data_IF_132520285408
#
_entry.id   IF_132520285408
#
_cell.length_a   1.000
_cell.length_b   1.000
_cell.length_c   1.000
_cell.angle_alpha   90.00
_cell.angle_beta   90.00
_cell.angle_gamma   90.00
#
_symmetry.space_group_name_H-M   'P 1'
#
loop_
_entity.id
_entity.type
_entity.pdbx_description
1 polymer ?
#
# COMPACT_ATOMS: atom_id res chain seq x y z
N UNK A 1 13.65 -31.17 -21.53
CA UNK A 1 13.35 -30.69 -20.17
C UNK A 1 12.07 -29.53 -20.22
N UNK A 2 11.00 -29.63 -19.75
CA UNK A 2 9.34 -28.81 -19.60
C UNK A 2 9.93 -27.85 -18.13
N UNK A 3 10.43 -26.81 -18.78
CA UNK A 3 10.48 -25.60 -18.27
C UNK A 3 9.27 -24.91 -18.31
N UNK A 4 8.19 -24.78 -17.35
CA UNK A 4 7.38 -23.39 -17.48
C UNK A 4 7.88 -21.98 -16.43
N UNK A 5 7.44 -20.99 -17.05
CA UNK A 5 8.00 -20.19 -16.34
C UNK A 5 6.75 -19.00 -15.97
N UNK A 6 6.22 -18.69 -14.89
CA UNK A 6 5.08 -17.37 -15.21
C UNK A 6 6.01 -16.62 -14.54
N UNK A 7 5.66 -15.61 -14.64
CA UNK A 7 6.41 -13.68 -14.66
C UNK A 7 5.27 -12.84 -14.67
N UNK A 8 5.52 -12.06 -13.74
CA UNK A 8 4.18 -10.77 -14.39
C UNK A 8 5.05 -9.69 -14.57
N UNK A 9 4.27 -8.81 -15.31
CA UNK A 9 4.86 -7.56 -15.90
C UNK A 9 3.37 -6.60 -16.23
N UNK A 10 3.90 -5.58 -16.42
CA UNK A 10 2.97 -4.47 -17.02
C UNK A 10 2.78 -4.13 -18.20
N UNK A 11 3.59 -5.05 -19.27
CA UNK A 11 3.67 -5.43 -20.58
C UNK A 11 3.93 -6.21 -20.80
N UNK A 12 3.45 -6.66 -22.29
CA UNK A 12 3.22 -8.15 -22.66
C UNK A 12 5.13 -8.35 -22.95
N UNK A 13 5.48 -9.56 -22.87
CA UNK A 13 7.46 -9.78 -22.72
C UNK A 13 7.58 -9.74 -24.68
N UNK A 14 6.64 -9.74 -25.37
CA UNK A 14 6.14 -10.15 -26.62
C UNK A 14 7.45 -11.40 -27.62
N UNK A 15 7.23 -12.54 -26.36
CA UNK A 15 8.02 -13.61 -26.28
C UNK A 15 7.09 -14.67 -27.31
N UNK A 16 7.51 -15.69 -28.28
CA UNK A 16 6.65 -16.56 -29.37
C UNK A 16 5.79 -17.31 -28.53
N UNK A 17 6.17 -18.04 -27.21
CA UNK A 17 5.63 -18.44 -26.86
C UNK A 17 4.46 -18.35 -25.67
N UNK A 18 4.17 -16.89 -26.01
CA UNK A 18 3.71 -16.55 -24.52
C UNK A 18 2.29 -16.11 -24.55
N UNK A 19 1.29 -16.55 -23.15
CA UNK A 19 0.33 -16.94 -23.10
C UNK A 19 -0.26 -15.94 -22.33
N UNK A 20 -1.25 -14.59 -22.40
CA UNK A 20 -1.10 -13.83 -21.43
C UNK A 20 -1.83 -13.84 -20.49
N UNK A 21 -2.15 -13.78 -19.31
CA UNK A 21 -3.42 -13.69 -18.53
C UNK A 21 -3.69 -12.55 -17.72
N UNK A 22 -4.51 -11.74 -18.07
CA UNK A 22 -4.64 -10.29 -17.92
C UNK A 22 -5.81 -10.02 -16.09
N UNK A 23 -4.60 -10.11 -15.06
CA UNK A 23 -5.18 -9.82 -13.60
C UNK A 23 -5.92 -8.61 -13.90
N UNK A 24 -7.77 -9.26 -13.68
CA UNK A 24 -8.32 -8.15 -13.44
C UNK A 24 -8.35 -7.32 -12.27
N UNK A 25 -8.85 -6.57 -11.95
CA UNK A 25 -9.06 -5.61 -10.54
C UNK A 25 -10.58 -6.69 -10.07
N UNK A 26 -10.75 -6.18 -8.71
CA UNK A 26 -11.81 -7.34 -7.66
C UNK A 26 -13.08 -6.45 -8.22
N UNK A 27 -14.31 -7.62 -8.18
CA UNK A 27 -15.48 -7.18 -8.76
C UNK A 27 -16.32 -6.44 -7.30
N UNK A 28 -16.76 -4.92 -7.94
CA UNK A 28 -16.90 -4.28 -6.65
C UNK A 28 -18.79 -3.95 -6.84
N UNK A 29 -19.80 -3.63 -6.37
CA UNK A 29 -20.93 -3.33 -6.39
C UNK A 29 -21.20 -2.32 -7.01
N UNK A 30 -22.13 -2.53 -7.89
CA UNK A 30 -22.21 -1.49 -9.37
C UNK A 30 -23.20 -0.05 -8.46
N UNK A 31 -23.03 0.95 -9.28
CA UNK A 31 -23.77 2.44 -8.75
C UNK A 31 -25.14 2.27 -8.85
N UNK A 32 -25.60 3.18 -7.82
CA UNK A 32 -27.20 2.84 -8.01
C UNK A 32 -27.97 1.49 -7.26
N UNK A 33 -27.09 0.85 -7.23
CA UNK A 33 -28.03 -0.57 -6.50
C UNK A 33 -27.50 -0.18 -5.04
N UNK A 34 -28.35 -0.98 -4.27
CA UNK A 34 -28.17 -0.96 -2.95
C UNK A 34 -28.51 -2.32 -2.67
N UNK A 35 -27.37 -3.39 -2.79
CA UNK A 35 -27.59 -4.65 -2.55
C UNK A 35 -27.95 -5.13 -1.09
N UNK A 36 -28.75 -6.32 -0.78
CA UNK A 36 -28.82 -6.39 0.80
C UNK A 36 -27.07 -7.19 0.92
N UNK A 37 -26.97 -7.24 2.15
CA UNK A 37 -25.87 -7.39 2.96
C UNK A 37 -25.42 -9.31 2.40
N UNK A 38 -26.05 -9.96 2.24
CA UNK A 38 -25.37 -11.26 1.51
C UNK A 38 -24.83 -10.80 0.29
N UNK A 39 -25.80 -9.93 -0.42
CA UNK A 39 -24.79 -9.91 -1.74
C UNK A 39 -23.93 -8.79 -1.45
N UNK A 40 -24.04 -7.86 -0.75
CA UNK A 40 -22.46 -7.28 -0.50
C UNK A 40 -21.70 -8.11 -0.12
N UNK A 41 -21.61 -8.86 0.36
CA UNK A 41 -20.41 -9.86 0.84
C UNK A 41 -20.03 -10.87 -0.17
N UNK A 42 -21.13 -11.24 -1.14
CA UNK A 42 -20.40 -11.82 -2.49
C UNK A 42 -19.52 -11.30 -3.60
N UNK A 43 -19.58 -9.73 -3.42
CA UNK A 43 -18.30 -8.63 -4.22
C UNK A 43 -16.95 -9.14 -3.40
N UNK A 44 -15.93 -9.76 -4.24
CA UNK A 44 -14.13 -10.05 -3.06
C UNK A 44 -13.97 -8.95 -3.25
N UNK A 45 -14.00 -7.93 -3.78
CA UNK A 45 -13.55 -6.59 -3.03
C UNK A 45 -14.33 -5.93 -1.74
N UNK A 46 -15.33 -6.52 -1.49
CA UNK A 46 -16.07 -5.97 -0.51
C UNK A 46 -15.27 -7.12 0.84
N UNK A 47 -15.89 -8.13 0.32
CA UNK A 47 -15.14 -9.22 1.04
C UNK A 47 -13.12 -8.65 1.92
N UNK A 48 -12.52 -8.07 1.33
CA UNK A 48 -11.27 -8.14 1.21
C UNK A 48 -11.26 -6.87 2.05
N UNK A 49 -11.84 -5.77 1.76
CA UNK A 49 -12.05 -4.46 2.58
C UNK A 49 -12.66 -4.75 3.60
N UNK A 50 -13.47 -5.64 3.91
CA UNK A 50 -14.31 -6.19 5.22
C UNK A 50 -13.10 -6.71 5.98
N UNK A 51 -12.82 -7.75 5.70
CA UNK A 51 -11.56 -8.74 6.45
C UNK A 51 -10.35 -7.22 6.86
N UNK A 52 -9.69 -6.91 5.95
CA UNK A 52 -8.27 -5.57 5.98
C UNK A 52 -9.03 -4.67 7.85
N UNK A 53 -10.80 -4.49 7.50
CA UNK A 53 -11.09 -3.25 8.39
C UNK A 53 -10.86 -4.18 9.77
N UNK A 54 -11.27 -5.60 10.09
CA UNK A 54 -11.41 -6.35 10.74
C UNK A 54 -10.24 -6.35 11.60
N UNK A 55 -8.78 -6.36 10.95
CA UNK A 55 -7.39 -6.36 11.15
C UNK A 55 -6.70 -5.32 11.85
N UNK A 56 -7.65 -4.05 11.28
CA UNK A 56 -7.46 -2.91 12.08
C UNK A 56 -8.25 -2.97 13.03
N UNK A 57 -9.29 -2.79 13.00
CA UNK A 57 -10.86 -2.86 13.87
C UNK A 57 -11.52 -3.92 14.23
N UNK A 58 -11.20 -4.77 15.45
CA UNK A 58 -11.45 -5.92 15.64
C UNK A 58 -13.03 -6.33 15.30
N UNK A 59 -13.90 -5.20 15.98
CA UNK A 59 -14.86 -5.37 16.24
C UNK A 59 -15.61 -4.80 15.05
N UNK A 60 -14.81 -4.67 13.98
CA UNK A 60 -15.65 -4.24 12.44
C UNK A 60 -16.20 -5.34 11.82
N UNK A 61 -17.92 -4.81 11.97
CA UNK A 61 -18.89 -5.95 11.06
C UNK A 61 -19.31 -4.69 10.10
N UNK A 62 -19.93 -5.58 8.99
CA UNK A 62 -20.62 -5.30 8.07
C UNK A 62 -22.00 -5.38 8.04
N UNK A 63 -22.76 -3.62 8.22
CA UNK A 63 -24.30 -3.72 8.97
C UNK A 63 -25.16 -2.73 7.69
N UNK A 64 -26.52 -3.01 7.85
CA UNK A 64 -27.34 -1.94 7.21
C UNK A 64 -26.68 -0.56 6.70
N UNK A 65 -26.29 -0.55 8.38
CA UNK A 65 -25.95 1.71 8.27
C UNK A 65 -24.65 1.50 7.64
N UNK A 66 -23.94 0.87 7.71
CA UNK A 66 -22.37 1.47 6.86
C UNK A 66 -21.94 0.72 5.32
N UNK A 67 -22.79 -0.53 5.23
CA UNK A 67 -22.74 -0.96 4.04
C UNK A 67 -22.71 0.11 2.24
N UNK A 68 -23.61 0.89 2.49
CA UNK A 68 -23.54 2.21 1.92
C UNK A 68 -21.70 2.68 1.47
N UNK A 69 -20.93 3.18 2.80
CA UNK A 69 -19.94 3.74 2.64
C UNK A 69 -18.94 2.49 2.10
N UNK A 70 -19.32 0.86 2.28
CA UNK A 70 -17.87 0.28 1.94
C UNK A 70 -18.12 0.04 0.60
N UNK A 71 -19.47 -0.06 0.01
CA UNK A 71 -19.18 -0.19 -1.38
C UNK A 71 -19.12 1.18 -1.72
N UNK A 72 -19.30 2.34 -2.03
CA UNK A 72 -18.98 3.62 -2.19
C UNK A 72 -16.99 3.83 -2.36
N UNK A 73 -16.79 3.08 -0.87
CA UNK A 73 -14.89 2.96 -0.83
C UNK A 73 -14.19 2.11 -2.31
N UNK A 74 -15.07 0.52 -1.95
CA UNK A 74 -14.45 0.11 -3.05
C UNK A 74 -14.74 0.36 -4.51
N UNK A 75 -15.51 0.80 -4.91
CA UNK A 75 -16.16 1.60 -6.23
C UNK A 75 -15.13 2.61 -6.40
N UNK A 76 -14.82 3.95 -5.41
CA UNK A 76 -13.99 4.18 -6.05
C UNK A 76 -12.61 3.69 -5.47
N UNK A 77 -11.63 2.70 -5.20
CA UNK A 77 -10.94 2.13 -5.23
C UNK A 77 -10.61 1.87 -6.33
N UNK A 78 -12.21 1.12 -7.25
CA UNK A 78 -11.91 0.55 -8.61
C UNK A 78 -11.16 -1.28 -8.39
N UNK A 79 -11.81 -1.69 -6.82
CA UNK A 79 -11.27 -3.05 -6.74
C UNK A 79 -9.76 -3.16 -6.51
N UNK A 80 -9.11 -2.69 -6.15
CA UNK A 80 -7.40 -2.67 -6.41
C UNK A 80 -7.26 -3.04 -5.42
N UNK A 81 -6.73 -4.12 -4.76
CA UNK A 81 -6.34 -4.95 -4.08
C UNK A 81 -5.71 -4.41 -3.33
N UNK A 82 -4.28 -3.37 -3.40
CA UNK A 82 -3.57 -2.64 -2.28
C UNK A 82 -4.80 -1.45 -1.56
N UNK A 83 -5.62 -0.65 -3.08
CA UNK A 83 -5.65 0.72 -2.55
C UNK A 83 -6.84 0.56 -1.26
N UNK A 84 -7.85 -0.98 -1.38
CA UNK A 84 -8.39 -1.95 -0.79
C UNK A 84 -8.01 -1.71 0.65
N UNK A 85 -6.48 -2.52 0.89
CA UNK A 85 -6.15 -2.32 1.94
C UNK A 85 -5.62 -1.13 2.36
N UNK A 86 -5.29 -0.65 1.60
CA UNK A 86 -4.78 1.30 2.27
C UNK A 86 -6.24 1.85 2.66
N UNK A 87 -7.12 1.39 1.95
CA UNK A 87 -8.64 2.23 2.55
C UNK A 87 -8.84 1.75 3.56
N UNK A 88 -8.84 0.84 3.69
CA UNK A 88 -9.42 -0.31 4.79
C UNK A 88 -9.11 0.18 6.33
N UNK A 89 -7.03 0.63 5.92
CA UNK A 89 -6.05 0.22 7.18
C UNK A 89 -6.62 2.38 7.82
N UNK A 90 -7.04 3.40 6.81
CA UNK A 90 -7.63 4.75 7.47
C UNK A 90 -8.28 4.73 7.84
N UNK A 91 -9.46 3.09 7.96
CA UNK A 91 -10.58 2.98 9.17
C UNK A 91 -10.23 3.10 10.66
N UNK A 92 -8.92 2.96 11.10
CA UNK A 92 -8.24 2.86 12.65
C UNK A 92 -8.08 4.27 12.79
N UNK A 93 -8.50 5.39 11.58
CA UNK A 93 -8.31 6.55 12.54
C UNK A 93 -9.33 6.93 12.06
N UNK A 94 -9.99 7.29 10.74
CA UNK A 94 -11.20 7.98 10.14
C UNK A 94 -12.59 6.71 10.18
N UNK A 95 -13.78 7.65 10.82
CA UNK A 95 -14.95 6.85 10.26
C UNK A 95 -14.89 6.19 8.58
N UNK A 96 -16.10 5.83 8.34
CA UNK A 96 -15.94 5.14 6.74
C UNK A 96 -16.82 6.14 6.37
N UNK A 97 -17.35 7.06 6.64
CA UNK A 97 -17.90 8.22 5.84
C UNK A 97 -16.97 9.52 5.39
N UNK A 98 -15.67 9.42 6.29
CA UNK A 98 -14.77 10.49 6.54
C UNK A 98 -13.86 9.71 5.79
N UNK A 99 -13.67 8.60 5.45
CA UNK A 99 -13.11 7.63 4.56
C UNK A 99 -13.50 8.13 2.82
N UNK A 100 -14.60 7.72 2.70
CA UNK A 100 -15.59 7.84 1.16
C UNK A 100 -15.50 9.39 1.29
N UNK A 101 -15.46 10.44 2.11
CA UNK A 101 -15.29 11.69 1.95
C UNK A 101 -13.73 12.31 1.47
N UNK A 102 -13.03 11.87 1.57
CA UNK A 102 -11.78 12.63 1.91
C UNK A 102 -11.14 11.81 0.24
N UNK A 103 -11.62 10.18 0.14
CA UNK A 103 -10.72 9.72 -1.32
C UNK A 103 -11.72 10.40 -2.42
N UNK A 104 -12.85 11.07 -2.14
CA UNK A 104 -13.95 11.67 -3.57
C UNK A 104 -13.57 12.65 -3.15
N UNK A 105 -12.75 13.69 -2.47
CA UNK A 105 -12.20 14.99 -2.71
C UNK A 105 -10.05 15.13 -2.88
N UNK A 106 -10.20 13.55 -3.13
CA UNK A 106 -8.82 13.43 -3.31
C UNK A 106 -9.23 13.25 -4.79
N UNK A 107 -9.54 12.20 -5.27
CA UNK A 107 -9.91 12.20 -6.09
C UNK A 107 -10.38 13.36 -7.21
N UNK A 108 -10.99 14.19 -6.96
CA UNK A 108 -11.69 15.20 -7.80
C UNK A 108 -10.75 16.81 -7.86
N UNK A 109 -9.53 16.67 -6.73
CA UNK A 109 -8.79 17.47 -7.46
C UNK A 109 -7.47 16.93 -8.04
N UNK A 110 -7.00 15.34 -7.91
CA UNK A 110 -6.01 14.70 -9.03
C UNK A 110 -6.71 14.58 -10.32
N UNK A 111 -7.87 14.56 -10.48
CA UNK A 111 -8.46 14.26 -12.26
C UNK A 111 -9.98 15.45 -12.06
N UNK A 112 -9.44 16.64 -12.56
CA UNK A 112 -9.99 18.05 -12.64
C UNK A 112 -11.04 17.25 -14.06
N UNK A 113 -12.76 17.24 -13.27
CA UNK A 113 -13.89 16.69 -14.01
C UNK A 113 -14.34 15.27 -13.42
N UNK A 114 -13.65 14.75 -12.66
CA UNK A 114 -13.88 13.33 -11.73
C UNK A 114 -15.59 13.28 -11.75
N UNK A 115 -16.19 12.38 -11.82
CA UNK A 115 -17.90 12.52 -11.17
C UNK A 115 -18.30 11.07 -10.84
N UNK A 116 -18.48 10.90 -10.00
CA UNK A 116 -18.99 9.87 -9.46
C UNK A 116 -19.94 9.02 -10.37
N UNK A 117 -19.02 7.99 -10.53
CA UNK A 117 -19.67 7.19 -11.88
C UNK A 117 -19.11 6.74 -13.13
N UNK A 118 -18.04 8.02 -13.38
CA UNK A 118 -17.42 7.78 -14.04
C UNK A 118 -16.13 6.53 -14.26
N UNK A 119 -15.75 5.84 -15.56
CA UNK A 119 -14.95 4.52 -15.30
C UNK A 119 -13.56 5.26 -15.73
N UNK A 120 -13.03 6.07 -15.15
CA UNK A 120 -11.95 6.90 -15.12
C UNK A 120 -11.03 6.29 -13.87
N UNK A 121 -10.10 4.83 -14.23
CA UNK A 121 -9.19 4.33 -13.41
C UNK A 121 -8.84 4.88 -12.27
N UNK A 122 -9.13 4.90 -10.94
CA UNK A 122 -8.04 5.54 -9.80
C UNK A 122 -6.78 4.94 -9.98
N UNK A 123 -5.65 5.83 -10.08
CA UNK A 123 -4.76 4.50 -10.38
C UNK A 123 -3.97 4.46 -9.13
N UNK A 124 -3.46 3.59 -9.10
CA UNK A 124 -2.14 2.76 -7.83
C UNK A 124 -1.67 3.85 -7.34
N UNK A 125 -1.36 4.94 -7.79
CA UNK A 125 -0.05 6.11 -7.68
C UNK A 125 -1.24 7.25 -6.98
N UNK A 126 -3.01 7.78 -6.93
CA UNK A 126 -3.46 7.99 -6.47
C UNK A 126 -3.68 7.84 -5.39
N UNK A 127 -4.16 6.45 -5.06
CA UNK A 127 -4.19 5.79 -3.64
C UNK A 127 -3.31 5.87 -3.10
N UNK A 128 -1.86 6.10 -3.30
CA UNK A 128 -0.73 6.01 -2.54
C UNK A 128 -0.36 7.29 -1.99
N UNK A 129 -0.48 7.95 -2.98
CA UNK A 129 -0.71 9.64 -2.29
C UNK A 129 -1.69 10.11 -1.36
N UNK A 130 -2.79 9.40 -1.49
CA UNK A 130 -4.15 9.85 -0.44
C UNK A 130 -3.36 9.59 0.88
N UNK A 131 -3.13 7.69 1.11
CA UNK A 131 -2.50 7.11 2.06
C UNK A 131 -1.28 8.10 2.68
N UNK A 132 -0.59 8.40 1.70
CA UNK A 132 0.65 9.16 2.43
C UNK A 132 0.39 10.47 2.72
N UNK A 133 -0.12 11.00 2.09
CA UNK A 133 -1.10 12.21 2.70
C UNK A 133 -1.39 12.55 3.89
N UNK A 134 -2.36 10.89 4.80
CA UNK A 134 -2.94 11.07 5.25
C UNK A 134 -1.70 11.05 6.61
N UNK A 135 -0.42 10.43 6.33
CA UNK A 135 0.43 9.90 7.70
C UNK A 135 0.53 11.53 8.33
N UNK A 136 1.44 11.17 9.59
CA UNK A 136 1.90 12.34 10.34
C UNK A 136 3.73 12.48 9.39
N UNK A 137 3.77 13.80 9.87
CA UNK A 137 5.16 14.19 9.01
C UNK A 137 6.11 13.19 9.41
N UNK A 138 6.54 12.89 10.76
CA UNK A 138 7.37 11.65 10.92
C UNK A 138 7.43 10.52 9.90
N UNK A 139 6.12 10.17 10.37
CA UNK A 139 5.86 8.66 9.23
C UNK A 139 5.81 8.92 7.76
N UNK A 140 5.60 10.03 7.14
CA UNK A 140 5.99 10.54 6.23
C UNK A 140 7.25 10.16 5.41
N UNK A 141 7.88 11.42 6.63
CA UNK A 141 9.59 11.12 6.33
C UNK A 141 10.51 9.99 6.30
N UNK A 142 10.43 8.84 6.98
CA UNK A 142 10.73 7.66 7.29
C UNK A 142 10.57 7.01 6.14
N UNK A 143 9.07 6.49 5.48
CA UNK A 143 8.73 5.97 3.91
C UNK A 143 9.28 6.76 3.22
N UNK A 144 9.56 7.74 3.02
CA UNK A 144 10.18 8.40 1.81
C UNK A 144 11.62 7.39 2.43
N UNK A 145 12.30 7.83 2.95
CA UNK A 145 13.76 7.64 3.17
C UNK A 145 14.21 5.78 3.28
N UNK A 146 12.59 5.28 3.49
CA UNK A 146 12.98 3.63 3.87
C UNK A 146 12.58 3.36 1.69
N UNK A 147 12.58 4.15 0.74
CA UNK A 147 12.74 3.96 -0.70
C UNK A 147 14.85 3.57 -1.20
N UNK A 148 15.20 4.34 0.01
CA UNK A 148 16.53 3.77 -0.52
C UNK A 148 16.84 2.16 -0.42
N UNK A 149 16.41 1.26 0.01
CA UNK A 149 16.12 0.24 0.08
C UNK A 149 15.59 -0.65 -1.09
N UNK A 150 16.49 -1.11 -1.99
CA UNK A 150 16.33 -1.74 -3.55
C UNK A 150 15.61 -2.96 -3.15
N UNK A 151 16.11 -3.78 -1.67
CA UNK A 151 15.15 -4.92 -1.22
C UNK A 151 14.74 -4.92 0.23
N UNK A 152 14.84 -5.74 0.89
CA UNK A 152 14.30 -5.80 2.15
C UNK A 152 14.92 -5.43 3.26
N UNK A 153 14.56 -5.09 4.17
CA UNK A 153 15.81 -4.46 5.47
C UNK A 153 15.51 -5.43 6.59
N UNK A 154 16.20 -4.56 7.82
CA UNK A 154 16.28 -5.20 8.93
C UNK A 154 15.88 -3.85 9.93
N UNK A 155 14.98 -4.05 11.18
CA UNK A 155 15.33 -2.91 11.98
C UNK A 155 16.26 -2.17 12.83
N UNK A 156 17.56 -3.05 12.90
CA UNK A 156 18.75 -2.88 12.81
C UNK A 156 19.07 -1.55 11.78
N UNK A 157 19.03 -1.89 10.22
CA UNK A 157 19.06 -1.04 9.30
C UNK A 157 18.64 0.03 9.07
N UNK A 158 17.32 0.36 9.74
CA UNK A 158 16.75 1.53 9.95
C UNK A 158 16.71 2.32 11.02
N UNK A 159 17.59 1.83 12.05
CA UNK A 159 17.39 1.97 13.66
C UNK A 159 19.17 3.00 13.10
N UNK A 160 19.68 2.71 12.07
CA UNK A 160 21.17 3.32 11.71
C UNK A 160 20.81 4.47 10.58
N UNK A 161 19.97 4.07 9.74
CA UNK A 161 19.66 5.11 8.76
C UNK A 161 18.85 6.17 9.19
N UNK A 162 17.77 5.85 9.43
CA UNK A 162 17.03 6.65 10.47
C UNK A 162 16.78 7.04 11.83
N UNK A 163 18.51 7.41 12.40
CA UNK A 163 18.90 7.31 13.58
C UNK A 163 18.73 8.87 14.04
N UNK A 164 18.03 10.15 13.63
CA UNK A 164 18.08 11.19 13.78
C UNK A 164 15.80 11.30 13.96
N UNK A 165 15.66 10.30 13.62
CA UNK A 165 14.10 10.34 13.74
C UNK A 165 13.80 9.60 15.28
N UNK A 166 12.60 10.46 15.90
CA UNK A 166 12.09 9.52 17.19
C UNK A 166 11.61 8.07 17.03
N UNK A 167 12.14 7.11 18.02
CA UNK A 167 11.79 5.91 17.88
C UNK A 167 11.68 5.23 16.67
N UNK A 168 12.16 5.51 15.76
CA UNK A 168 12.53 4.69 14.58
C UNK A 168 11.49 3.10 14.20
N UNK A 169 11.50 2.16 15.02
CA UNK A 169 10.77 0.83 15.52
C UNK A 169 9.17 1.51 15.46
N UNK A 170 9.17 2.17 16.55
CA UNK A 170 7.48 2.66 16.79
C UNK A 170 6.97 3.06 15.37
N UNK A 171 7.43 4.38 14.81
CA UNK A 171 7.25 4.34 13.36
C UNK A 171 6.95 3.70 12.31
N UNK A 172 8.57 2.64 12.29
CA UNK A 172 7.89 1.24 11.37
C UNK A 172 6.97 0.80 11.72
N UNK A 173 6.66 0.09 12.99
CA UNK A 173 4.91 -0.10 13.61
C UNK A 173 3.72 0.25 12.76
N UNK A 174 3.87 1.61 13.04
CA UNK A 174 2.55 2.62 12.55
C UNK A 174 2.98 2.14 10.83
N UNK A 175 4.06 2.18 10.29
CA UNK A 175 3.56 1.95 8.72
C UNK A 175 3.35 0.84 8.33
N UNK A 176 3.57 -0.26 9.46
CA UNK A 176 3.15 -1.58 8.92
C UNK A 176 1.50 -1.56 9.12
N UNK A 177 1.04 -1.29 10.59
CA UNK A 177 -0.39 -1.14 10.36
C UNK A 177 -1.01 -0.31 9.50
N UNK A 178 -0.59 0.56 8.69
CA UNK A 178 -0.96 1.43 7.62
C UNK A 178 -1.05 0.57 6.30
N UNK A 179 -0.32 -0.49 6.41
CA UNK A 179 0.06 -1.27 5.16
C UNK A 179 0.49 -0.74 4.21
N UNK A 180 1.57 0.37 4.62
CA UNK A 180 2.72 1.06 3.85
C UNK A 180 3.66 0.03 3.70
N UNK A 181 4.26 -0.65 4.39
CA UNK A 181 5.49 -1.78 4.88
C UNK A 181 4.99 -3.01 4.74
N UNK A 182 5.21 -4.04 4.55
CA UNK A 182 5.25 -5.32 4.68
C UNK A 182 6.16 -6.19 5.35
N UNK A 183 5.90 -6.83 6.09
CA UNK A 183 6.49 -7.92 6.74
C UNK A 183 6.71 -9.40 5.69
N UNK A 184 8.15 -9.62 5.03
CA UNK A 184 8.50 -10.73 4.67
C UNK A 184 8.02 -11.69 5.15
N UNK A 185 7.58 -13.06 4.41
CA UNK A 185 7.35 -14.28 5.56
C UNK A 185 8.79 -14.87 6.18
N UNK A 186 9.04 -15.13 6.81
CA UNK A 186 9.92 -15.63 7.73
C UNK A 186 10.15 -16.69 6.92
N UNK A 187 10.68 -17.02 6.03
CA UNK A 187 11.33 -18.32 5.29
C UNK A 187 13.18 -18.34 5.34
N UNK A 188 13.75 -17.22 5.88
CA UNK A 188 15.04 -16.82 5.78
C UNK A 188 15.87 -17.69 7.18
N UNK A 189 16.40 -18.50 7.30
CA UNK A 189 17.04 -19.35 7.82
C UNK A 189 17.75 -18.79 8.98
N UNK A 190 17.72 -17.29 9.06
CA UNK A 190 18.92 -16.53 10.24
C UNK A 190 17.86 -15.09 10.78
N UNK A 191 16.62 -15.79 10.98
CA UNK A 191 15.75 -15.22 12.80
C UNK A 191 15.48 -14.14 12.76
N UNK A 192 16.01 -12.90 11.29
CA UNK A 192 15.96 -11.78 11.55
C UNK A 192 14.50 -11.40 11.17
N UNK A 193 13.20 -10.82 11.42
CA UNK A 193 12.46 -9.97 10.41
C UNK A 193 12.89 -9.10 9.49
N UNK A 194 12.38 -9.66 8.35
CA UNK A 194 12.88 -8.50 7.15
C UNK A 194 11.62 -7.61 6.76
N UNK A 195 11.47 -6.36 6.24
CA UNK A 195 10.56 -5.89 5.97
C UNK A 195 10.82 -5.12 4.30
N UNK A 196 9.59 -5.05 3.86
CA UNK A 196 9.87 -4.76 2.35
C UNK A 196 8.53 -3.28 1.77
N UNK A 197 8.79 -2.68 0.89
CA UNK A 197 8.01 -1.94 0.11
C UNK A 197 7.31 -2.20 -1.03
N UNK A 198 5.89 -2.61 -0.85
CA UNK A 198 5.23 -2.78 -2.92
C UNK A 198 5.64 -1.86 -3.58
N UNK A 199 6.01 -2.18 -4.91
CA UNK A 199 6.80 -1.26 -5.97
C UNK A 199 6.19 -0.19 -5.99
N UNK A 200 4.76 -0.02 -6.35
CA UNK A 200 3.96 1.25 -6.32
C UNK A 200 4.47 2.37 -4.84
N UNK A 201 4.35 1.63 -3.55
CA UNK A 201 4.41 2.62 -2.38
C UNK A 201 6.37 2.77 -2.78
N UNK A 202 7.65 2.11 -3.43
CA UNK A 202 8.46 2.17 -2.95
C UNK A 202 8.63 3.25 -4.03
N UNK A 203 7.84 2.86 -5.33
CA UNK A 203 8.39 4.37 -6.65
C UNK A 203 8.00 6.13 -6.03
N UNK A 204 6.77 5.92 -5.45
CA UNK A 204 6.23 7.17 -4.61
C UNK A 204 7.07 7.60 -3.72
N UNK A 205 7.73 6.46 -2.87
CA UNK A 205 8.37 7.03 -1.60
C UNK A 205 9.71 7.67 -2.15
N UNK A 206 10.44 6.81 -3.22
CA UNK A 206 11.54 7.56 -3.86
C UNK A 206 11.11 8.65 -4.03
N UNK A 207 10.51 9.45 -5.24
CA UNK A 207 9.65 10.15 -5.32
C UNK A 207 9.65 11.74 -4.48
N UNK A 208 9.07 11.13 -3.36
CA UNK A 208 8.95 12.38 -2.19
C UNK A 208 10.69 12.35 -1.54
N UNK A 209 11.53 11.32 -1.37
CA UNK A 209 12.77 11.70 -0.96
C UNK A 209 13.55 12.55 -1.90
N UNK A 210 13.44 12.13 -3.25
CA UNK A 210 14.09 13.51 -3.81
C UNK A 210 13.18 14.32 -4.05
N UNK A 211 12.16 14.96 -3.67
CA UNK A 211 12.17 16.47 -3.47
C UNK A 211 12.30 16.51 -2.10
N UNK A 212 12.94 15.80 -1.28
CA UNK A 212 12.90 16.28 0.46
C UNK A 212 14.03 16.94 0.40
N UNK A 213 15.24 16.88 -0.36
CA UNK A 213 16.67 17.00 -0.75
C UNK A 213 17.80 16.20 0.27
N UNK A 214 16.93 15.32 0.85
CA UNK A 214 17.94 14.01 1.76
C UNK A 214 18.42 13.20 1.10
N UNK A 215 18.22 12.93 0.05
CA UNK A 215 19.01 12.09 -1.08
C UNK A 215 19.88 11.43 -0.82
N UNK A 216 21.17 12.41 -0.97
CA UNK A 216 22.34 12.44 -0.99
C UNK A 216 22.84 11.47 0.61
N UNK A 217 22.23 12.24 1.76
CA UNK A 217 22.70 12.03 2.85
C UNK A 217 22.05 10.76 3.35
N UNK A 218 20.62 10.54 2.73
CA UNK A 218 20.17 9.06 3.40
C UNK A 218 20.98 7.73 2.64
N UNK A 219 21.13 7.68 0.79
CA UNK A 219 22.43 7.40 0.52
C UNK A 219 23.43 6.71 1.00
N UNK A 220 24.23 7.79 1.50
CA UNK A 220 25.72 7.52 2.46
C UNK A 220 25.28 6.67 3.41
N UNK A 221 24.46 7.29 4.25
CA UNK A 221 24.15 6.33 5.45
C UNK A 221 23.68 4.82 5.14
N UNK A 222 23.09 4.73 4.28
CA UNK A 222 22.60 3.43 3.66
C UNK A 222 24.47 2.63 2.95
N UNK A 223 24.79 3.36 2.67
CA UNK A 223 25.99 3.14 2.24
C UNK A 223 27.38 2.37 3.18
N UNK A 224 26.93 3.23 4.02
CA UNK A 224 28.38 3.48 5.29
C UNK A 224 27.64 2.03 6.12
N UNK A 225 26.22 2.04 6.52
CA UNK A 225 25.57 0.78 7.01
C UNK A 225 26.14 -0.83 6.21
N UNK A 226 26.05 -1.06 5.06
CA UNK A 226 26.36 -1.94 4.25
C UNK A 226 27.65 -2.11 3.72
N UNK A 227 28.27 -1.58 4.05
CA UNK A 227 29.80 -1.50 4.40
C UNK A 227 30.52 -1.49 5.28
N UNK A 228 30.21 -1.30 6.71
CA UNK A 228 30.88 -1.99 7.62
C UNK A 228 29.66 -3.38 8.30
N UNK A 229 28.54 -3.77 7.56
CA UNK A 229 28.19 -5.17 8.10
C UNK A 229 29.13 -5.82 7.12
N UNK A 230 28.87 -5.75 5.90
CA UNK A 230 29.81 -6.39 4.78
C UNK A 230 31.77 -6.65 5.41
N UNK A 231 31.79 -5.91 6.53
CA UNK A 231 33.25 -6.05 6.72
C UNK A 231 33.44 -6.75 8.28
N UNK A 232 31.97 -7.05 8.57
CA UNK A 232 32.05 -7.99 9.60
C UNK A 232 31.33 -9.16 9.75
N UNK A 233 31.41 -9.91 8.80
CA UNK A 233 31.02 -10.78 7.91
C UNK A 233 32.09 -11.50 7.27
N UNK A 234 32.91 -10.69 6.58
CA UNK A 234 34.70 -11.46 5.90
C UNK A 234 35.74 -11.55 6.70
#
# INVERSE_FOLDING_TARGET
RNLRVIATSRERLSLAAESVYIVKHLPCPQPGRQPDLREMMSFPAVQLFVERCQAVVPDFRLSAENAPFVAEICMLLDGIPLALELGAAATATFSLQDVAQRLQGHMLLASPGFRAGDPRHVSINDTVAWSYNLLPAIEQRMLARLSVFAGGWTVDAIQQICADLHDPPAVLRQLVQKSLVNVADSGSSAGQTRYHLLRAVHEYAAERLTGSGEVENIRRRHCEYYCLLGAQLG
#
